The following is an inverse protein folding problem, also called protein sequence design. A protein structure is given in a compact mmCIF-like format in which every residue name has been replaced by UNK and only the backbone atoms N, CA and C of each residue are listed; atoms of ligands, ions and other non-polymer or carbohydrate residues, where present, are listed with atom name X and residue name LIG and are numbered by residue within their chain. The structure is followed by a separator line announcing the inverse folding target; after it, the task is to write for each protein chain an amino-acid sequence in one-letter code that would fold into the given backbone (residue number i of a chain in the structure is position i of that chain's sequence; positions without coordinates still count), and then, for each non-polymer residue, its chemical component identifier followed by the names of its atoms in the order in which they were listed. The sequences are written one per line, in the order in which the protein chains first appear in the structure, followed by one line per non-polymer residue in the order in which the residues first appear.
data_IF_980125627915
#
_entry.id   IF_980125627915
#
_cell.length_a   1.000
_cell.length_b   1.000
_cell.length_c   1.000
_cell.angle_alpha   90.00
_cell.angle_beta   90.00
_cell.angle_gamma   90.00
#
_symmetry.space_group_name_H-M   'P 1'
#
loop_
_entity.id
_entity.type
_entity.pdbx_description
1 polymer ?
#
# COMPACT_ATOMS: atom_id res chain seq x y z
N UNK A 1 37.11 41.72 -57.94
CA UNK A 1 36.44 40.96 -57.04
C UNK A 1 37.34 39.89 -57.00
N UNK A 2 37.41 39.67 -55.34
CA UNK A 2 38.01 38.96 -54.22
C UNK A 2 38.47 37.47 -54.14
N UNK A 3 39.87 37.53 -54.32
CA UNK A 3 40.30 36.00 -53.65
C UNK A 3 39.59 34.57 -52.82
N UNK A 4 39.83 33.81 -53.69
CA UNK A 4 39.89 32.42 -52.62
C UNK A 4 41.43 31.80 -52.21
N UNK A 5 41.68 32.21 -50.37
CA UNK A 5 43.04 31.71 -50.71
C UNK A 5 42.59 30.25 -50.03
N UNK A 6 43.99 29.58 -49.95
CA UNK A 6 44.28 28.18 -49.74
C UNK A 6 43.84 28.52 -47.67
N UNK A 7 44.37 27.65 -46.81
CA UNK A 7 44.79 26.70 -45.85
C UNK A 7 44.38 25.45 -45.44
N UNK A 8 45.09 24.60 -45.50
CA UNK A 8 46.07 24.05 -44.63
C UNK A 8 45.65 22.76 -43.86
N UNK A 9 46.15 21.54 -43.91
CA UNK A 9 45.65 20.45 -42.68
C UNK A 9 46.95 21.02 -41.55
N UNK A 10 45.95 20.57 -40.53
CA UNK A 10 46.23 20.00 -39.58
C UNK A 10 45.77 18.63 -39.05
N UNK A 11 46.56 18.18 -38.38
CA UNK A 11 46.75 16.63 -38.03
C UNK A 11 45.87 16.27 -36.54
N UNK A 12 45.46 15.38 -36.57
CA UNK A 12 45.14 14.82 -35.17
C UNK A 12 45.78 13.89 -34.06
N UNK A 13 45.99 14.21 -33.05
CA UNK A 13 46.22 13.79 -31.19
C UNK A 13 45.24 13.52 -30.55
N UNK A 14 44.64 12.40 -29.46
CA UNK A 14 43.29 11.99 -29.22
C UNK A 14 43.38 11.64 -27.77
N UNK A 15 42.09 11.74 -27.39
CA UNK A 15 41.79 11.05 -25.87
C UNK A 15 40.12 11.29 -26.01
N UNK A 16 39.14 10.29 -25.15
CA UNK A 16 39.81 8.93 -24.64
C UNK A 16 38.50 8.53 -24.24
N UNK A 17 38.94 6.78 -24.09
CA UNK A 17 37.64 5.97 -24.16
C UNK A 17 36.93 5.87 -22.91
N UNK A 18 35.78 6.37 -23.56
CA UNK A 18 33.81 5.90 -23.12
C UNK A 18 33.02 5.78 -23.89
N UNK A 19 33.37 4.89 -25.24
CA UNK A 19 32.65 4.22 -25.37
C UNK A 19 32.30 2.53 -25.07
N UNK A 20 31.33 2.90 -23.65
CA UNK A 20 31.14 2.05 -22.94
C UNK A 20 29.25 2.08 -23.38
N UNK A 21 28.60 1.38 -23.90
CA UNK A 21 27.46 1.01 -23.83
C UNK A 21 26.14 2.00 -23.68
N UNK A 22 25.55 2.67 -24.37
CA UNK A 22 24.29 3.25 -24.66
C UNK A 22 23.51 2.62 -25.67
N UNK A 23 23.13 1.16 -24.45
CA UNK A 23 22.04 0.24 -24.74
C UNK A 23 20.34 0.97 -24.84
N UNK A 24 20.36 1.19 -26.04
CA UNK A 24 19.15 2.18 -26.01
C UNK A 24 18.02 1.42 -25.51
N UNK A 25 17.37 1.96 -24.41
CA UNK A 25 16.11 1.07 -23.93
C UNK A 25 14.82 0.79 -24.89
N UNK A 26 14.36 -0.49 -24.41
CA UNK A 26 13.45 -0.67 -25.59
C UNK A 26 12.05 0.33 -26.00
N UNK A 27 12.05 0.75 -27.23
CA UNK A 27 10.76 1.17 -27.63
C UNK A 27 9.75 0.74 -26.95
N UNK A 28 8.57 1.60 -25.76
CA UNK A 28 7.68 0.75 -25.67
C UNK A 28 6.41 1.50 -26.50
N UNK A 29 5.33 0.95 -26.23
CA UNK A 29 4.48 1.35 -27.19
C UNK A 29 3.54 1.95 -26.80
N UNK A 30 2.93 3.29 -27.24
CA UNK A 30 2.05 4.32 -26.72
C UNK A 30 0.68 4.28 -26.45
N UNK A 31 0.41 5.02 -25.68
CA UNK A 31 -1.12 4.85 -24.71
C UNK A 31 -2.09 4.69 -26.31
N UNK A 32 -2.19 5.79 -27.37
CA UNK A 32 -2.69 5.05 -28.88
C UNK A 32 -2.82 3.52 -28.75
N UNK A 33 -1.81 3.30 -28.99
CA UNK A 33 -1.68 1.56 -29.21
C UNK A 33 -2.09 0.68 -28.54
N UNK A 34 -1.87 1.22 -26.90
CA UNK A 34 -2.93 0.03 -25.79
C UNK A 34 -4.30 0.69 -26.26
N UNK A 35 -5.24 1.97 -26.12
CA UNK A 35 -6.54 2.09 -26.52
C UNK A 35 -7.02 0.89 -27.99
N UNK A 36 -6.07 1.01 -28.87
CA UNK A 36 -6.74 0.59 -30.18
C UNK A 36 -6.24 -0.94 -29.92
N UNK A 37 -5.55 -1.88 -29.33
CA UNK A 37 -5.33 -3.06 -28.68
C UNK A 37 -6.42 -3.25 -27.66
N UNK A 38 -7.13 -2.33 -26.67
CA UNK A 38 -8.18 -2.50 -25.96
C UNK A 38 -9.78 -2.44 -26.47
N UNK A 39 -9.68 -1.65 -27.73
CA UNK A 39 -10.87 -1.44 -28.39
C UNK A 39 -11.37 -2.72 -29.47
N UNK A 40 -10.22 -3.41 -30.19
CA UNK A 40 -10.01 -4.54 -30.96
C UNK A 40 -9.71 -5.69 -30.69
N UNK A 41 -9.61 -5.84 -29.62
CA UNK A 41 -8.93 -7.52 -28.74
C UNK A 41 -10.38 -8.08 -28.35
N UNK A 42 -11.33 -8.95 -29.04
CA UNK A 42 -12.01 -8.96 -28.04
C UNK A 42 -12.02 -10.11 -27.15
N UNK A 43 -10.61 -10.66 -26.98
CA UNK A 43 -10.66 -11.53 -25.86
C UNK A 43 -9.99 -10.87 -24.79
N UNK A 44 -10.25 -9.30 -24.86
CA UNK A 44 -9.72 -8.65 -23.36
C UNK A 44 -11.34 -7.91 -23.34
N UNK A 45 -11.43 -8.19 -21.84
CA UNK A 45 -12.97 -7.78 -21.38
C UNK A 45 -12.92 -6.17 -20.87
N UNK A 46 -13.11 -5.03 -21.82
CA UNK A 46 -12.89 -3.75 -21.76
C UNK A 46 -13.61 -2.94 -20.39
N UNK A 47 -14.41 -3.57 -20.17
CA UNK A 47 -15.67 -3.27 -18.59
C UNK A 47 -14.57 -3.46 -17.23
N UNK A 48 -13.57 -3.88 -17.21
CA UNK A 48 -12.91 -4.00 -16.23
C UNK A 48 -11.64 -3.18 -16.33
N UNK A 49 -11.62 -2.49 -17.63
CA UNK A 49 -10.25 -1.71 -17.38
C UNK A 49 -10.33 -0.31 -17.59
N UNK A 50 -9.52 -0.08 -16.64
CA UNK A 50 -9.55 1.45 -15.86
C UNK A 50 -8.66 2.53 -16.86
N UNK A 51 -8.39 3.48 -16.44
CA UNK A 51 -7.26 5.01 -17.60
C UNK A 51 -7.34 5.85 -16.54
N UNK A 52 -6.13 6.19 -16.38
CA UNK A 52 -5.39 7.30 -15.65
C UNK A 52 -4.90 8.20 -15.97
N UNK A 53 -5.83 9.53 -16.29
CA UNK A 53 -5.52 10.54 -17.36
C UNK A 53 -4.97 11.63 -16.21
N UNK A 54 -3.99 12.64 -16.53
CA UNK A 54 -4.51 13.80 -15.98
C UNK A 54 -4.88 14.95 -16.42
N UNK A 55 -5.95 15.23 -15.87
CA UNK A 55 -7.03 16.66 -15.78
C UNK A 55 -5.92 17.66 -15.46
N UNK A 56 -7.06 19.24 -15.55
CA UNK A 56 -6.53 20.17 -15.53
C UNK A 56 -6.70 20.75 -14.25
N UNK A 57 -7.50 20.19 -13.68
CA UNK A 57 -7.87 21.04 -12.41
C UNK A 57 -7.77 19.71 -10.91
N UNK A 58 -7.94 18.28 -11.31
CA UNK A 58 -7.78 17.17 -10.20
C UNK A 58 -6.73 16.64 -10.17
N UNK A 59 -5.61 17.20 -10.98
CA UNK A 59 -4.46 16.03 -11.51
C UNK A 59 -4.93 14.83 -12.21
N UNK A 60 -4.20 13.42 -11.24
CA UNK A 60 -4.32 12.35 -12.09
C UNK A 60 -5.98 11.75 -11.38
N UNK A 61 -6.72 11.26 -12.70
CA UNK A 61 -8.16 11.12 -12.80
C UNK A 61 -8.56 9.96 -13.18
N UNK A 62 -9.00 8.98 -12.73
CA UNK A 62 -9.53 7.69 -13.19
C UNK A 62 -10.96 7.28 -13.34
N UNK A 63 -10.97 6.71 -14.73
CA UNK A 63 -12.15 6.26 -15.57
C UNK A 63 -12.15 4.79 -16.12
N UNK A 64 -13.89 4.09 -15.70
CA UNK A 64 -13.84 3.13 -16.57
C UNK A 64 -13.50 3.05 -17.89
N UNK A 65 -12.93 2.24 -18.60
CA UNK A 65 -12.02 2.62 -20.29
C UNK A 65 -13.57 2.61 -21.00
N UNK A 66 -14.67 2.04 -20.46
CA UNK A 66 -16.18 1.65 -21.40
C UNK A 66 -16.91 3.52 -21.23
N UNK A 67 -16.43 4.02 -20.44
CA UNK A 67 -17.07 5.67 -20.36
C UNK A 67 -16.25 6.48 -20.71
N UNK A 68 -15.42 6.15 -21.45
CA UNK A 68 -14.82 7.22 -22.01
C UNK A 68 -14.84 7.00 -23.97
N UNK A 69 -15.08 8.00 -24.72
CA UNK A 69 -15.01 7.86 -25.89
C UNK A 69 -13.79 8.34 -26.85
N UNK A 70 -13.43 7.44 -27.24
CA UNK A 70 -12.06 7.30 -27.79
C UNK A 70 -11.92 7.62 -29.05
N UNK A 71 -12.92 8.31 -29.88
CA UNK A 71 -13.14 8.73 -30.72
C UNK A 71 -12.03 10.63 -31.07
N UNK A 72 -11.66 10.49 -32.23
CA UNK A 72 -10.76 12.04 -32.31
C UNK A 72 -12.14 13.07 -31.74
N UNK A 73 -11.51 14.42 -30.55
CA UNK A 73 -11.89 15.12 -30.03
C UNK A 73 -12.32 16.05 -31.31
N UNK A 74 -11.93 16.12 -32.56
CA UNK A 74 -12.14 16.91 -33.22
C UNK A 74 -13.51 16.35 -34.14
N UNK A 75 -13.77 15.70 -33.40
CA UNK A 75 -15.09 14.88 -33.98
C UNK A 75 -16.89 15.10 -32.99
N UNK A 76 -16.07 15.30 -31.90
CA UNK A 76 -17.39 15.41 -30.65
C UNK A 76 -17.68 16.36 -30.44
N UNK A 77 -19.38 17.00 -30.49
CA UNK A 77 -19.89 17.66 -29.60
C UNK A 77 -19.09 18.41 -28.59
N UNK A 78 -19.37 19.88 -28.09
CA UNK A 78 -18.91 20.42 -27.02
C UNK A 78 -19.08 20.26 -25.53
N UNK A 79 -19.89 18.68 -25.32
CA UNK A 79 -21.18 18.06 -24.03
C UNK A 79 -19.89 16.88 -23.91
N UNK A 80 -19.31 16.70 -25.02
CA UNK A 80 -18.81 15.16 -24.81
C UNK A 80 -17.13 15.23 -24.17
N UNK A 81 -16.74 14.89 -22.74
CA UNK A 81 -15.37 14.78 -22.57
C UNK A 81 -14.44 14.10 -23.39
N UNK A 82 -14.01 14.27 -24.73
CA UNK A 82 -12.89 13.68 -25.63
C UNK A 82 -11.51 13.85 -24.53
N UNK A 83 -10.81 12.64 -24.24
CA UNK A 83 -9.79 13.14 -23.60
C UNK A 83 -7.89 12.94 -24.33
N UNK A 84 -7.83 13.58 -24.40
CA UNK A 84 -6.53 14.12 -25.22
C UNK A 84 -5.42 12.90 -24.71
N UNK A 85 -5.42 12.21 -25.76
CA UNK A 85 -4.79 11.04 -25.72
C UNK A 85 -3.18 11.45 -25.00
N UNK A 86 -2.12 12.61 -25.07
CA UNK A 86 -1.18 12.70 -24.49
C UNK A 86 -0.98 12.75 -23.05
N UNK A 87 -2.51 13.51 -22.29
CA UNK A 87 -2.54 13.50 -21.25
C UNK A 87 -2.65 11.76 -20.47
N UNK A 88 -2.88 10.72 -21.18
CA UNK A 88 -2.63 9.65 -20.22
C UNK A 88 -1.93 8.73 -19.36
N UNK A 89 -1.52 8.46 -18.36
CA UNK A 89 -0.72 8.02 -17.70
C UNK A 89 -0.59 6.68 -17.72
N UNK A 90 -1.54 6.27 -17.45
CA UNK A 90 -1.57 4.76 -17.08
C UNK A 90 -3.00 3.95 -17.32
N UNK A 91 -2.47 2.72 -17.59
CA UNK A 91 -3.92 1.75 -17.89
C UNK A 91 -4.02 0.71 -17.12
N UNK A 92 -5.09 0.15 -15.96
CA UNK A 92 -5.35 -0.68 -15.34
C UNK A 92 -6.65 -2.01 -15.33
N UNK A 93 -5.67 -3.11 -15.52
CA UNK A 93 -6.92 -4.36 -15.30
C UNK A 93 -7.57 -4.12 -14.09
N UNK A 94 -8.45 -4.29 -13.52
CA UNK A 94 -9.38 -4.02 -12.21
C UNK A 94 -8.78 -3.26 -11.34
N UNK A 95 -7.68 -3.79 -10.45
CA UNK A 95 -6.99 -2.42 -9.72
C UNK A 95 -5.11 -3.05 -9.87
N UNK A 96 -4.68 -3.55 -11.25
CA UNK A 96 -3.22 -3.79 -11.70
C UNK A 96 -2.87 -2.91 -12.73
N UNK A 97 -1.67 -1.89 -12.61
CA UNK A 97 -1.17 -1.17 -13.82
C UNK A 97 -0.75 -2.47 -14.50
N UNK A 98 -1.47 -1.92 -15.86
CA UNK A 98 -1.06 -2.94 -16.98
C UNK A 98 -0.23 -2.23 -17.96
N UNK A 99 0.15 -0.87 -17.87
CA UNK A 99 0.87 -0.40 -18.80
C UNK A 99 1.07 1.19 -18.16
N UNK A 100 2.30 1.18 -17.68
CA UNK A 100 2.67 2.88 -17.02
C UNK A 100 3.72 3.76 -18.02
N UNK A 101 3.66 5.35 -18.24
CA UNK A 101 4.07 5.76 -18.95
C UNK A 101 5.35 6.28 -17.96
N UNK A 102 5.19 6.51 -16.89
CA UNK A 102 6.14 6.55 -15.87
C UNK A 102 7.02 5.71 -15.85
N UNK A 103 6.42 4.60 -15.15
CA UNK A 103 7.45 3.61 -14.78
C UNK A 103 7.90 2.59 -15.84
N UNK A 104 7.64 2.78 -17.31
CA UNK A 104 7.92 2.25 -18.40
C UNK A 104 7.84 0.92 -18.26
N UNK A 105 6.02 0.27 -17.99
CA UNK A 105 5.54 -0.90 -17.96
C UNK A 105 4.22 -0.70 -18.90
N UNK A 106 4.86 -2.16 -19.47
CA UNK A 106 4.35 -2.62 -21.19
C UNK A 106 3.54 -3.99 -20.64
N UNK A 107 2.99 -4.22 -19.96
CA UNK A 107 2.53 -5.99 -19.96
C UNK A 107 1.59 -6.11 -21.06
N UNK A 108 1.20 -5.55 -21.70
CA UNK A 108 0.23 -4.97 -23.04
C UNK A 108 0.39 -6.15 -23.65
N UNK A 109 1.98 -5.10 -24.47
CA UNK A 109 2.42 -5.85 -25.29
C UNK A 109 3.88 -6.32 -25.39
N UNK A 110 4.24 -6.64 -23.88
CA UNK A 110 5.81 -6.54 -23.62
C UNK A 110 7.07 -6.49 -23.85
N UNK A 111 6.53 -5.00 -24.97
CA UNK A 111 7.77 -4.55 -25.22
C UNK A 111 8.68 -4.08 -24.44
N UNK A 112 8.34 -3.85 -22.86
CA UNK A 112 9.18 -3.41 -21.77
C UNK A 112 10.39 -4.87 -21.33
N UNK A 113 10.43 -5.82 -22.39
CA UNK A 113 10.78 -7.03 -21.04
C UNK A 113 9.98 -8.02 -20.25
N UNK A 114 8.61 -7.48 -20.25
CA UNK A 114 7.66 -8.49 -19.28
C UNK A 114 7.41 -10.07 -19.36
N UNK A 115 7.93 -10.80 -18.82
CA UNK A 115 7.62 -12.28 -19.18
C UNK A 115 6.64 -12.97 -18.94
N UNK A 116 5.43 -12.25 -18.72
CA UNK A 116 3.87 -12.81 -18.47
C UNK A 116 3.52 -12.41 -19.78
N UNK A 117 2.39 -13.10 -20.41
CA UNK A 117 1.78 -12.50 -21.07
C UNK A 117 0.44 -11.91 -20.68
N UNK A 118 -0.01 -10.73 -21.37
CA UNK A 118 -1.26 -10.14 -20.91
C UNK A 118 -2.84 -10.79 -20.18
N UNK A 119 -2.71 -12.48 -20.99
CA UNK A 119 -3.53 -13.15 -20.50
C UNK A 119 -3.37 -14.20 -19.39
N UNK A 120 -2.06 -14.43 -19.37
CA UNK A 120 -1.13 -14.90 -17.97
C UNK A 120 -1.17 -13.84 -16.87
N UNK A 121 -1.17 -12.36 -16.95
CA UNK A 121 -1.02 -11.72 -16.13
C UNK A 121 -3.01 -11.54 -15.84
N UNK A 122 -4.00 -11.28 -16.57
CA UNK A 122 -5.40 -11.41 -15.92
C UNK A 122 -5.81 -12.31 -15.42
N UNK A 123 -5.39 -13.76 -15.75
CA UNK A 123 -5.55 -14.94 -15.44
C UNK A 123 -4.76 -14.78 -14.23
N UNK A 124 -3.98 -14.43 -13.53
CA UNK A 124 -3.33 -14.49 -12.22
C UNK A 124 -3.94 -13.48 -11.41
N UNK A 125 -4.38 -12.49 -11.91
CA UNK A 125 -4.97 -11.56 -11.50
C UNK A 125 -6.47 -11.96 -11.32
N UNK A 126 -7.13 -12.60 -11.75
CA UNK A 126 -8.19 -13.12 -11.77
C UNK A 126 -8.32 -14.28 -10.08
N UNK A 127 -7.55 -15.28 -10.34
CA UNK A 127 -6.90 -15.92 -9.73
C UNK A 127 -6.50 -15.91 -8.28
N UNK A 128 -5.87 -14.36 -8.09
CA UNK A 128 -5.64 -13.57 -7.22
C UNK A 128 -6.66 -13.33 -6.45
N UNK A 129 -7.33 -12.94 -6.73
CA UNK A 129 -9.10 -12.61 -6.48
C UNK A 129 -9.96 -13.65 -6.68
N UNK A 130 -9.77 -14.88 -6.75
CA UNK A 130 -10.75 -16.31 -6.39
C UNK A 130 -10.28 -16.99 -5.34
N UNK A 131 -8.94 -17.22 -5.15
CA UNK A 131 -8.25 -17.73 -4.42
C UNK A 131 -8.92 -16.90 -2.98
N UNK A 132 -8.32 -15.68 -2.85
CA UNK A 132 -8.94 -14.69 -2.03
C UNK A 132 -9.95 -15.41 -1.26
N UNK A 133 -10.98 -14.81 -2.49
CA UNK A 133 -12.66 -14.95 -2.12
C UNK A 133 -12.49 -16.26 -1.06
N UNK A 134 -12.20 -17.69 -0.78
CA UNK A 134 -12.10 -18.63 -0.43
C UNK A 134 -11.35 -19.12 0.88
N UNK A 135 -10.11 -18.56 1.06
CA UNK A 135 -9.04 -18.27 2.27
C UNK A 135 -9.24 -17.67 3.40
N UNK A 136 -9.67 -16.40 3.08
CA UNK A 136 -9.53 -14.85 4.30
C UNK A 136 -10.52 -14.44 4.15
N UNK A 137 -12.09 -14.08 4.19
CA UNK A 137 -12.61 -13.34 4.78
C UNK A 137 -13.05 -13.66 6.06
N UNK A 138 -12.74 -13.55 6.93
CA UNK A 138 -12.54 -13.97 8.89
C UNK A 138 -11.78 -12.71 9.28
N UNK A 139 -11.20 -11.30 8.66
CA UNK A 139 -11.36 -10.24 9.56
C UNK A 139 -12.71 -9.23 9.50
N UNK A 140 -13.35 -9.55 10.83
CA UNK A 140 -14.68 -8.97 11.38
C UNK A 140 -13.26 -8.30 11.88
N UNK A 141 -12.80 -7.77 12.09
CA UNK A 141 -11.83 -7.16 12.93
C UNK A 141 -12.07 -6.13 13.68
N UNK A 142 -12.29 -6.15 15.16
CA UNK A 142 -13.04 -5.82 16.43
C UNK A 142 -12.26 -4.23 16.84
N UNK A 143 -11.40 -4.01 15.78
CA UNK A 143 -10.44 -2.97 15.57
C UNK A 143 -11.12 -1.56 15.11
N UNK A 144 -11.86 -2.19 14.29
CA UNK A 144 -12.42 -1.17 13.05
C UNK A 144 -13.05 -0.54 13.68
N UNK A 145 -13.74 0.45 14.06
CA UNK A 145 -14.88 1.26 14.80
C UNK A 145 -16.41 0.82 14.07
N UNK A 146 -16.98 -0.03 14.80
CA UNK A 146 -18.27 -0.54 14.17
C UNK A 146 -19.10 0.27 15.11
N UNK A 147 -19.47 1.32 14.12
CA UNK A 147 -20.79 2.78 14.21
C UNK A 147 -22.57 2.20 14.03
N UNK A 148 -23.10 1.90 15.03
CA UNK A 148 -24.61 1.72 14.35
C UNK A 148 -24.47 2.50 13.12
N UNK A 149 -25.14 1.90 12.18
CA UNK A 149 -26.30 2.50 11.33
C UNK A 149 -26.95 1.85 10.61
N UNK A 150 -28.53 2.10 10.82
CA UNK A 150 -29.60 2.14 10.44
C UNK A 150 -29.83 0.36 10.14
N UNK A 151 -30.74 0.25 10.86
CA UNK A 151 -32.14 -1.22 10.32
C UNK A 151 -32.00 -2.00 9.00
N UNK A 152 -31.00 -2.55 8.58
CA UNK A 152 -31.27 -3.47 7.16
C UNK A 152 -31.22 -5.10 7.34
N UNK A 153 -32.31 -5.58 7.45
CA UNK A 153 -33.11 -6.87 7.61
C UNK A 153 -31.76 -7.90 7.53
N UNK A 154 -31.46 -8.57 8.80
CA UNK A 154 -30.46 -10.01 8.79
C UNK A 154 -30.84 -10.83 7.88
N UNK A 155 -30.92 -10.68 6.41
CA UNK A 155 -30.36 -12.00 5.53
C UNK A 155 -29.51 -13.07 6.06
N UNK A 156 -30.44 -13.66 6.98
CA UNK A 156 -29.38 -15.24 7.09
C UNK A 156 -28.65 -15.87 6.18
N UNK A 157 -27.61 -15.35 5.96
CA UNK A 157 -26.26 -16.20 4.87
C UNK A 157 -26.10 -17.17 6.39
N UNK A 158 -25.77 -18.54 6.19
CA UNK A 158 -25.50 -19.63 6.87
C UNK A 158 -24.03 -18.95 7.21
N UNK A 159 -24.10 -18.68 8.76
CA UNK A 159 -23.09 -18.55 9.30
C UNK A 159 -22.79 -20.19 9.74
N UNK A 160 -21.62 -20.58 8.85
CA UNK A 160 -20.50 -22.03 9.41
C UNK A 160 -20.09 -21.33 10.75
N UNK A 161 -20.36 -22.27 11.45
CA UNK A 161 -19.53 -22.06 12.97
C UNK A 161 -18.17 -21.56 12.44
N UNK A 162 -17.72 -20.34 12.69
CA UNK A 162 -16.31 -20.04 12.23
C UNK A 162 -15.52 -20.31 13.41
N UNK A 163 -14.99 -20.74 13.65
CA UNK A 163 -13.73 -21.58 15.16
C UNK A 163 -13.33 -19.97 15.43
N UNK A 164 -13.95 -19.53 16.15
CA UNK A 164 -12.75 -18.06 16.66
C UNK A 164 -11.68 -18.24 17.54
N UNK A 165 -11.64 -19.80 18.37
CA UNK A 165 -10.59 -20.58 18.74
C UNK A 165 -9.57 -19.97 18.65
N UNK A 166 -9.04 -19.77 17.49
CA UNK A 166 -7.62 -19.94 16.91
C UNK A 166 -7.44 -18.36 16.71
N UNK A 167 -8.66 -17.61 16.66
CA UNK A 167 -8.47 -16.07 16.18
C UNK A 167 -7.71 -14.89 16.99
N UNK A 168 -6.28 -14.29 16.62
CA UNK A 168 -5.15 -13.20 17.24
C UNK A 168 -6.50 -12.55 17.76
N UNK A 169 -5.97 -12.31 19.33
CA UNK A 169 -6.44 -11.52 20.04
C UNK A 169 -5.73 -10.13 20.78
N UNK A 170 -4.30 -10.46 20.38
CA UNK A 170 -3.32 -9.00 21.05
C UNK A 170 -2.14 -8.53 19.72
N UNK A 171 -1.65 -7.67 20.05
CA UNK A 171 -0.58 -7.46 18.79
C UNK A 171 0.47 -6.60 19.90
N UNK A 172 1.52 -6.80 19.11
CA UNK A 172 2.75 -5.56 19.53
C UNK A 172 3.17 -4.61 18.70
N UNK A 173 3.43 -3.14 19.03
CA UNK A 173 3.28 -2.28 18.36
C UNK A 173 3.92 -1.10 18.46
N UNK A 174 4.73 -0.65 17.72
CA UNK A 174 5.47 1.17 18.03
C UNK A 174 4.12 2.01 17.53
N UNK A 175 3.46 3.08 18.53
CA UNK A 175 3.28 4.13 17.23
C UNK A 175 3.74 5.15 17.03
N UNK A 176 2.96 5.86 16.08
CA UNK A 176 3.32 7.14 15.78
C UNK A 176 3.20 8.23 16.49
N UNK A 177 4.17 8.83 16.57
CA UNK A 177 3.86 10.32 17.80
C UNK A 177 4.24 11.51 16.83
N UNK A 178 4.92 11.12 15.63
CA UNK A 178 5.80 12.61 15.40
C UNK A 178 4.78 13.35 14.77
N UNK A 179 4.56 14.63 15.21
CA UNK A 179 3.18 15.45 14.87
C UNK A 179 3.18 15.46 13.23
N UNK A 180 4.53 15.73 12.90
CA UNK A 180 4.57 16.00 11.38
C UNK A 180 4.17 14.50 10.60
N UNK A 181 5.09 13.54 11.01
CA UNK A 181 4.27 12.37 10.05
C UNK A 181 2.93 12.30 10.16
N UNK A 182 2.54 12.40 11.69
CA UNK A 182 0.83 11.96 12.27
C UNK A 182 0.02 12.98 11.14
N UNK A 183 0.42 14.24 10.93
CA UNK A 183 -0.12 15.28 10.16
C UNK A 183 -0.13 14.97 8.67
N UNK A 184 0.54 14.56 8.10
CA UNK A 184 1.34 14.06 6.69
C UNK A 184 0.27 12.59 6.51
N UNK A 185 0.09 11.59 7.02
CA UNK A 185 -0.51 10.19 7.02
C UNK A 185 -1.84 10.90 7.13
N UNK A 186 -2.66 11.79 8.21
CA UNK A 186 -4.08 12.39 8.36
C UNK A 186 -4.29 12.86 6.55
N UNK A 187 -3.65 13.96 6.04
CA UNK A 187 -3.87 14.19 4.84
C UNK A 187 -4.13 13.32 3.94
N UNK A 188 -3.62 11.70 3.72
CA UNK A 188 -4.22 10.87 2.97
C UNK A 188 -5.44 10.21 3.32
N UNK A 189 -5.67 10.22 4.50
CA UNK A 189 -6.98 9.63 5.20
C UNK A 189 -8.72 10.45 5.11
N UNK A 190 -7.85 11.97 5.06
CA UNK A 190 -8.90 13.22 4.58
C UNK A 190 -9.30 13.18 3.22
N UNK A 191 -7.77 13.09 2.39
CA UNK A 191 -8.31 12.91 1.22
C UNK A 191 -8.78 12.16 0.28
N UNK A 192 -8.90 10.89 1.02
CA UNK A 192 -9.79 9.79 0.59
C UNK A 192 -11.18 9.45 1.07
N UNK A 193 -11.41 10.40 2.28
CA UNK A 193 -13.10 10.75 2.81
C UNK A 193 -13.62 11.36 1.93
N UNK A 194 -13.09 12.91 1.79
CA UNK A 194 -13.70 13.69 1.23
C UNK A 194 -14.00 12.90 -0.25
N UNK A 195 -13.56 11.61 -0.92
CA UNK A 195 -14.01 11.26 -2.42
C UNK A 195 -15.02 10.03 -2.20
N UNK A 196 -14.57 9.29 -1.14
CA UNK A 196 -15.34 8.36 -0.45
C UNK A 196 -15.81 8.27 0.96
N UNK A 197 -17.11 8.65 1.14
CA UNK A 197 -17.48 8.73 2.95
C UNK A 197 -16.90 7.46 3.63
N UNK A 198 -17.57 6.37 2.70
CA UNK A 198 -17.63 4.59 3.43
C UNK A 198 -16.43 4.32 3.45
N UNK A 199 -15.28 4.52 2.83
CA UNK A 199 -14.09 4.36 2.49
C UNK A 199 -13.04 4.80 3.65
N UNK A 200 -13.48 5.92 4.02
CA UNK A 200 -13.25 7.00 5.03
C UNK A 200 -13.49 6.18 6.70
N UNK A 201 -14.86 5.70 6.80
CA UNK A 201 -14.87 5.38 7.77
C UNK A 201 -13.75 3.93 7.88
N UNK A 202 -13.10 3.44 7.16
CA UNK A 202 -12.41 2.54 6.85
C UNK A 202 -10.81 2.99 7.26
N UNK A 203 -10.59 3.98 7.65
CA UNK A 203 -9.20 5.12 7.52
C UNK A 203 -8.79 5.02 9.14
N UNK A 204 -7.36 4.31 9.30
CA UNK A 204 -6.98 4.53 10.92
C UNK A 204 -6.72 6.12 11.53
N UNK A 205 -7.91 6.01 12.64
CA UNK A 205 -7.51 7.34 13.01
C UNK A 205 -6.54 7.94 13.56
N UNK A 206 -6.15 9.19 13.46
CA UNK A 206 -4.45 9.57 13.80
C UNK A 206 -3.80 9.00 15.05
N UNK A 207 -4.63 9.36 16.14
CA UNK A 207 -4.23 8.46 17.36
C UNK A 207 -4.19 6.83 17.56
N UNK A 208 -4.29 6.55 16.31
CA UNK A 208 -3.90 4.70 16.29
C UNK A 208 -3.08 4.60 15.34
N UNK A 209 -2.26 5.32 14.61
CA UNK A 209 -1.39 4.59 14.07
C UNK A 209 -0.44 4.25 14.84
N UNK A 210 0.10 2.97 13.90
CA UNK A 210 1.12 2.23 14.78
C UNK A 210 2.13 1.48 13.62
N UNK A 211 2.59 0.99 13.99
CA UNK A 211 3.42 -0.31 12.94
C UNK A 211 3.30 -1.70 13.90
N UNK A 212 2.98 -2.63 13.27
CA UNK A 212 2.56 -3.83 14.26
C UNK A 212 4.07 -4.72 14.07
N UNK A 213 4.76 -5.04 15.13
CA UNK A 213 5.74 -6.09 15.14
C UNK A 213 5.21 -7.73 14.96
N UNK A 214 4.48 -7.72 15.95
CA UNK A 214 3.31 -9.58 15.93
C UNK A 214 2.58 -9.54 16.66
N UNK A 215 1.46 -10.42 15.76
CA UNK A 215 0.37 -10.63 15.73
C UNK A 215 0.37 -11.78 17.23
N UNK A 216 -0.47 -12.03 18.42
CA UNK A 216 -0.59 -13.13 19.13
C UNK A 216 -1.86 -13.24 19.72
N UNK A 217 -1.96 -14.67 19.88
CA UNK A 217 -3.12 -15.46 20.66
C UNK A 217 -2.96 -15.67 21.91
N UNK A 218 -2.94 -15.15 23.13
CA UNK A 218 -3.13 -15.34 24.73
C UNK A 218 -4.14 -15.33 25.12
N UNK A 219 -4.68 -16.64 25.26
CA UNK A 219 -6.09 -17.20 25.61
C UNK A 219 -6.27 -16.82 27.45
N UNK A 220 -4.79 -16.90 28.54
CA UNK A 220 -4.72 -16.86 29.37
C UNK A 220 -3.57 -15.89 29.97
N UNK A 221 -4.30 -15.62 31.23
CA UNK A 221 -3.36 -14.27 31.84
C UNK A 221 -2.19 -14.64 32.18
N UNK A 222 -1.58 -16.01 32.18
CA UNK A 222 -0.41 -16.78 31.97
C UNK A 222 0.25 -16.11 30.34
N UNK A 223 -0.26 -16.30 29.71
CA UNK A 223 0.11 -16.11 28.20
C UNK A 223 0.33 -14.79 28.55
N UNK A 224 -0.10 -13.81 28.59
CA UNK A 224 -0.08 -12.20 28.90
C UNK A 224 0.89 -11.88 29.49
N UNK A 225 1.81 -12.45 30.88
CA UNK A 225 2.27 -12.33 31.29
C UNK A 225 4.31 -12.77 30.78
N UNK A 226 3.76 -13.61 29.90
CA UNK A 226 4.74 -14.13 29.21
C UNK A 226 5.23 -13.22 28.12
N UNK A 227 4.25 -12.63 27.53
CA UNK A 227 4.40 -11.93 26.99
C UNK A 227 5.00 -10.17 26.87
N UNK A 228 4.65 -10.16 28.21
CA UNK A 228 4.71 -9.21 29.16
C UNK A 228 6.30 -9.43 29.66
N UNK A 229 6.88 -10.53 30.09
CA UNK A 229 8.19 -10.69 30.26
C UNK A 229 9.16 -10.76 29.09
N UNK A 230 8.52 -11.35 27.67
CA UNK A 230 9.30 -10.99 26.63
C UNK A 230 9.68 -9.94 26.08
N UNK A 231 8.06 -8.92 26.47
CA UNK A 231 8.86 -7.01 26.06
C UNK A 231 10.12 -6.93 27.12
N UNK A 232 10.30 -7.08 28.56
CA UNK A 232 10.90 -6.97 29.22
C UNK A 232 12.50 -7.08 28.93
N UNK A 233 12.46 -8.41 28.89
CA UNK A 233 13.91 -8.56 28.52
C UNK A 233 14.30 -8.18 26.96
N UNK A 234 13.41 -7.71 26.14
CA UNK A 234 13.77 -7.17 24.63
C UNK A 234 14.65 -5.47 25.55
N UNK A 235 13.75 -5.17 26.04
CA UNK A 235 14.17 -4.05 26.67
C UNK A 235 15.39 -4.05 27.76
N UNK A 236 15.26 -4.68 28.01
CA UNK A 236 16.85 -5.10 29.20
C UNK A 236 18.07 -5.20 28.06
N UNK A 237 18.11 -6.10 27.01
CA UNK A 237 18.94 -5.76 25.83
C UNK A 237 19.71 -4.21 25.66
N UNK A 238 20.84 -4.98 25.29
CA UNK A 238 21.36 -3.34 24.51
C UNK A 238 21.35 -3.16 23.18
N UNK A 239 19.96 -3.24 22.35
CA UNK A 239 19.79 -3.11 21.50
C UNK A 239 19.89 -1.91 20.47
N UNK A 240 19.88 -1.42 19.93
CA UNK A 240 20.39 -0.47 18.78
C UNK A 240 19.20 0.80 18.87
N UNK A 241 18.91 1.78 18.72
CA UNK A 241 18.37 2.57 18.48
C UNK A 241 17.14 2.36 17.17
N UNK A 242 16.06 2.36 16.77
CA UNK A 242 15.38 2.22 15.84
C UNK A 242 15.00 3.40 15.39
N UNK A 243 15.26 4.20 14.19
CA UNK A 243 14.25 5.23 13.65
C UNK A 243 13.68 5.08 12.28
N UNK A 244 12.15 4.76 12.38
CA UNK A 244 11.74 4.60 10.87
C UNK A 244 11.77 5.60 10.23
N UNK A 245 11.77 5.28 8.53
CA UNK A 245 11.61 6.23 7.57
C UNK A 245 10.56 5.82 6.44
N UNK A 246 9.26 6.80 6.47
CA UNK A 246 8.07 6.66 6.29
C UNK A 246 7.88 7.18 4.84
N UNK A 247 7.86 6.09 3.59
CA UNK A 247 7.95 7.36 2.41
C UNK A 247 7.32 6.03 1.27
N UNK A 248 6.25 6.78 0.61
CA UNK A 248 5.32 6.78 -0.43
C UNK A 248 4.56 5.33 0.17
N UNK A 249 3.51 5.57 -0.64
CA UNK A 249 2.33 4.16 -0.14
C UNK A 249 2.30 2.80 -1.06
N UNK A 250 1.28 1.74 -0.36
CA UNK A 250 1.47 0.22 -0.93
C UNK A 250 0.00 -0.08 -0.52
N UNK A 251 -0.12 -1.47 -0.72
CA UNK A 251 -1.43 -1.93 -0.58
C UNK A 251 -0.94 -3.39 -0.53
N UNK A 252 -1.93 -4.00 0.96
CA UNK A 252 -1.97 -5.75 0.49
C UNK A 252 -2.88 -6.06 -0.15
N UNK A 253 -3.17 -6.07 -1.75
CA UNK A 253 -4.11 -6.81 -2.35
C UNK A 253 -5.34 -5.71 -2.86
N UNK A 254 -4.71 -4.76 -2.43
CA UNK A 254 -5.64 -3.62 -2.77
C UNK A 254 -6.77 -3.16 -1.63
N UNK A 255 -6.26 -4.13 -0.51
CA UNK A 255 -7.39 -4.19 1.16
C UNK A 255 -7.17 -3.29 1.48
N UNK A 256 -5.83 -3.68 2.04
CA UNK A 256 -5.20 -2.49 3.19
C UNK A 256 -4.29 -1.22 2.43
N UNK A 257 -4.25 -0.19 2.87
CA UNK A 257 -3.31 1.10 2.57
C UNK A 257 -2.44 1.48 3.77
N UNK A 258 -1.38 1.44 3.33
CA UNK A 258 -0.32 1.94 4.12
C UNK A 258 0.87 2.59 4.25
N UNK A 259 1.59 3.42 4.68
CA UNK A 259 2.58 4.07 4.31
C UNK A 259 3.94 2.74 4.23
N UNK A 260 4.78 2.60 3.52
CA UNK A 260 6.20 1.73 3.77
C UNK A 260 7.23 2.20 4.96
N UNK A 261 7.63 1.02 5.09
CA UNK A 261 8.67 1.59 6.25
C UNK A 261 9.99 1.09 5.26
N UNK A 262 11.19 1.98 5.32
CA UNK A 262 12.49 1.56 4.87
C UNK A 262 13.13 0.33 5.37
N UNK A 263 13.32 -0.28 4.59
CA UNK A 263 14.81 -1.47 5.57
C UNK A 263 15.48 -0.93 6.38
N UNK A 264 15.01 -1.70 7.56
CA UNK A 264 15.95 -0.87 8.41
C UNK A 264 16.90 -2.28 9.22
N UNK A 265 17.95 -2.23 9.41
CA UNK A 265 19.26 -3.82 9.88
C UNK A 265 18.78 -3.71 11.39
N UNK A 266 18.44 -2.19 12.16
CA UNK A 266 18.15 -2.27 13.57
C UNK A 266 16.75 -2.48 13.67
N UNK A 267 15.97 -2.19 12.78
CA UNK A 267 14.53 -2.62 13.24
C UNK A 267 14.57 -4.22 13.07
N UNK A 268 15.03 -4.90 11.99
CA UNK A 268 15.08 -6.06 12.01
C UNK A 268 15.74 -6.98 13.23
N UNK A 269 16.91 -6.52 13.97
CA UNK A 269 17.40 -7.15 15.21
C UNK A 269 16.43 -6.81 16.13
N UNK A 270 15.51 -5.63 15.97
CA UNK A 270 14.93 -5.21 17.48
C UNK A 270 13.54 -6.39 17.46
N UNK A 271 13.20 -6.65 15.83
CA UNK A 271 12.45 -7.69 15.66
C UNK A 271 12.68 -9.21 15.86
N UNK A 272 13.92 -9.26 15.37
CA UNK A 272 14.09 -10.56 15.71
C UNK A 272 14.46 -11.03 17.14
N UNK A 273 14.74 -10.16 17.84
CA UNK A 273 14.92 -10.22 19.37
C UNK A 273 13.84 -10.75 20.16
N UNK A 274 12.79 -9.64 19.67
CA UNK A 274 11.11 -10.26 20.26
C UNK A 274 11.08 -11.17 20.16
N UNK A 275 10.85 -11.45 18.63
CA UNK A 275 10.62 -13.29 18.28
C UNK A 275 11.34 -14.21 18.97
N UNK A 276 12.26 -14.13 19.41
CA UNK A 276 13.24 -15.06 19.83
C UNK A 276 12.84 -15.48 21.29
N UNK A 277 12.53 -13.82 22.17
CA UNK A 277 11.68 -13.77 23.18
C UNK A 277 10.56 -14.53 23.53
N UNK A 278 9.89 -14.28 22.44
CA UNK A 278 8.55 -14.61 22.39
C UNK A 278 8.29 -16.27 22.28
N UNK A 279 8.90 -16.84 21.27
CA UNK A 279 9.51 -18.18 21.19
C UNK A 279 9.63 -19.01 22.01
N UNK A 280 10.69 -18.25 23.10
CA UNK A 280 11.44 -19.08 24.51
C UNK A 280 10.40 -18.86 25.47
N UNK A 281 9.42 -18.25 25.51
CA UNK A 281 8.37 -18.28 26.26
C UNK A 281 6.61 -18.51 26.07
N UNK A 282 7.20 -19.64 24.75
CA UNK A 282 6.16 -20.39 24.29
C UNK A 282 4.65 -19.34 24.01
N UNK A 283 5.08 -18.31 23.64
CA UNK A 283 3.82 -17.43 23.10
C UNK A 283 3.13 -17.92 21.93
N UNK A 284 1.94 -17.93 21.33
CA UNK A 284 1.39 -18.33 20.33
C UNK A 284 1.53 -16.85 19.27
N UNK A 285 2.29 -16.88 18.71
CA UNK A 285 2.44 -15.99 17.26
C UNK A 285 2.04 -16.33 16.36
N UNK A 286 0.95 -15.73 15.95
CA UNK A 286 -0.22 -16.37 14.62
C UNK A 286 0.08 -15.16 13.23
N UNK A 287 1.32 -14.84 13.24
CA UNK A 287 2.30 -14.01 12.06
C UNK A 287 1.69 -15.09 10.39
N UNK A 288 0.96 -14.83 9.76
CA UNK A 288 0.53 -15.39 9.11
C UNK A 288 1.74 -15.44 7.56
N UNK A 289 2.07 -14.43 7.69
CA UNK A 289 3.30 -13.96 6.53
C UNK A 289 4.53 -13.14 6.90
N UNK A 290 5.39 -13.41 5.74
CA UNK A 290 6.70 -12.61 6.22
C UNK A 290 6.38 -11.26 6.97
N UNK A 291 7.76 -10.80 7.58
CA UNK A 291 7.06 -9.31 8.42
C UNK A 291 7.65 -8.36 7.14
N UNK A 292 7.00 -7.86 6.71
CA UNK A 292 6.90 -6.43 6.21
C UNK A 292 6.91 -5.37 6.64
N UNK A 293 7.58 -4.42 7.47
CA UNK A 293 7.56 -3.25 7.92
C UNK A 293 6.42 -2.02 7.88
N UNK A 294 5.41 -1.59 8.38
CA UNK A 294 4.50 -1.09 7.64
C UNK A 294 3.25 -0.38 8.59
N UNK A 295 3.09 1.10 8.25
CA UNK A 295 2.27 1.72 9.01
C UNK A 295 1.10 1.99 8.23
N UNK A 296 -0.40 1.05 8.58
CA UNK A 296 -1.68 1.29 8.58
C UNK A 296 -2.06 2.36 8.18
N UNK A 297 -3.04 3.03 6.73
CA UNK A 297 -3.84 3.73 6.48
C UNK A 297 -5.72 3.62 6.62
N UNK A 298 -5.97 2.81 6.01
CA UNK A 298 -6.99 1.89 5.76
C UNK A 298 -7.06 0.71 5.81
N UNK A 299 -7.88 -0.04 6.21
CA UNK A 299 -8.38 -1.29 5.93
C UNK A 299 -9.46 -1.74 5.92
N UNK A 300 -10.08 -1.76 4.12
CA UNK A 300 -11.25 -2.12 3.65
C UNK A 300 -12.00 -3.69 4.87
N UNK A 301 -13.55 -3.19 5.88
CA UNK A 301 -13.79 -4.22 6.22
C UNK A 301 -15.16 -4.59 5.67
N UNK A 302 -15.73 -5.75 5.83
CA UNK A 302 -16.58 -6.78 5.09
C UNK A 302 -17.92 -5.92 5.00
N UNK A 303 -18.34 -5.11 6.00
CA UNK A 303 -19.46 -4.16 6.25
C UNK A 303 -19.48 -3.50 4.85
N UNK A 304 -18.19 -2.55 4.87
CA UNK A 304 -18.14 -1.58 4.10
C UNK A 304 -17.74 -2.01 2.23
N UNK A 305 -17.23 -3.25 2.44
CA UNK A 305 -17.16 -4.16 1.08
C UNK A 305 -18.44 -3.91 0.36
N UNK A 306 -19.43 -4.51 1.39
CA UNK A 306 -20.90 -5.16 0.70
C UNK A 306 -21.32 -3.21 0.11
N UNK A 307 -21.55 -2.51 1.15
CA UNK A 307 -22.02 -1.54 0.71
C UNK A 307 -21.34 -0.21 -0.82
N UNK A 308 -20.46 -0.64 -0.45
CA UNK A 308 -19.81 0.13 -1.81
C UNK A 308 -19.70 -0.63 -3.13
N UNK A 309 -20.13 -1.80 -3.06
CA UNK A 309 -19.92 -3.59 -4.00
C UNK A 309 -18.58 -3.30 -4.31
N UNK A 310 -17.44 -2.91 -3.67
CA UNK A 310 -16.14 -3.10 -4.28
C UNK A 310 -15.42 -3.44 -2.94
N UNK A 311 -14.63 -4.50 -2.97
CA UNK A 311 -13.53 -5.37 -2.47
C UNK A 311 -12.36 -4.24 -2.21
N UNK A 312 -12.19 -3.45 -3.23
CA UNK A 312 -11.15 -2.81 -3.35
C UNK A 312 -10.84 -1.00 -2.70
N UNK A 313 -9.98 -0.82 -2.66
CA UNK A 313 -9.14 0.99 -2.09
C UNK A 313 -9.00 1.20 -3.87
N UNK A 314 -9.24 1.67 -4.57
CA UNK A 314 -8.68 2.14 -5.83
C UNK A 314 -7.54 3.13 -5.83
N UNK A 315 -6.62 3.10 -6.73
CA UNK A 315 -5.60 3.88 -6.76
C UNK A 315 -5.46 4.88 -6.38
N UNK A 316 -6.74 5.70 -7.65
CA UNK A 316 -6.97 7.28 -7.32
C UNK A 316 -7.20 7.75 -6.32
N UNK A 317 -7.58 7.22 -5.14
CA UNK A 317 -7.73 7.57 -3.79
C UNK A 317 -6.55 8.18 -3.07
N UNK A 318 -5.36 7.61 -3.40
CA UNK A 318 -4.09 8.35 -2.64
C UNK A 318 -3.08 7.84 -3.78
N UNK A 319 -3.11 8.02 -5.55
CA UNK A 319 -1.92 7.90 -6.01
C UNK A 319 -1.47 9.38 -5.81
N UNK A 320 -2.25 10.43 -5.95
CA UNK A 320 -1.37 11.75 -5.31
C UNK A 320 -0.31 11.94 -4.24
N UNK A 321 -0.52 11.04 -3.57
CA UNK A 321 0.67 10.51 -2.20
C UNK A 321 1.24 9.26 -2.19
N UNK A 322 1.48 8.92 -3.50
CA UNK A 322 1.91 7.18 -3.84
C UNK A 322 3.56 7.25 -3.70
N UNK A 323 4.02 8.37 -4.03
CA UNK A 323 5.98 8.50 -3.81
C UNK A 323 6.19 9.57 -2.49
N UNK A 324 5.44 10.20 -1.65
CA UNK A 324 5.38 11.00 -1.21
C UNK A 324 6.23 10.71 -0.08
N UNK A 325 6.99 11.82 0.90
CA UNK A 325 7.66 11.04 1.92
C UNK A 325 7.06 12.25 3.69
N UNK A 326 6.82 10.86 4.20
CA UNK A 326 5.68 11.10 5.61
C UNK A 326 5.94 11.58 6.38
N UNK A 327 7.67 10.89 6.39
CA UNK A 327 8.70 11.48 7.61
C UNK A 327 9.14 10.71 8.78
N UNK A 328 9.63 10.55 9.76
CA UNK A 328 10.42 9.52 10.27
C UNK A 328 9.98 9.59 11.64
N UNK A 329 9.67 8.00 12.55
CA UNK A 329 9.65 7.88 13.67
C UNK A 329 10.13 7.31 14.58
N UNK A 330 10.82 7.90 15.96
CA UNK A 330 11.65 7.03 16.72
C UNK A 330 10.90 6.13 17.26
N UNK A 331 11.41 4.86 17.20
CA UNK A 331 10.71 3.71 18.42
C UNK A 331 11.13 3.72 19.41
N UNK A 332 11.00 4.81 20.61
CA UNK A 332 11.04 4.70 21.78
C UNK A 332 10.49 3.72 23.02
N UNK A 333 9.11 3.08 22.62
CA UNK A 333 8.48 2.16 23.79
C UNK A 333 7.48 1.23 23.09
N UNK A 334 8.02 0.26 23.09
CA UNK A 334 6.68 -1.03 22.72
C UNK A 334 5.09 -1.09 23.40
N UNK A 335 4.09 -1.89 23.34
CA UNK A 335 3.01 -1.79 23.96
C UNK A 335 2.08 -3.10 23.24
N UNK A 336 2.02 -4.07 24.19
CA UNK A 336 0.93 -5.34 24.13
C UNK A 336 -0.75 -4.68 24.27
N UNK A 337 -1.12 -4.68 23.16
CA UNK A 337 -2.30 -4.22 22.49
C UNK A 337 -3.38 -5.24 22.43
N UNK A 338 -4.37 -4.58 22.93
CA UNK A 338 -5.73 -5.49 23.09
C UNK A 338 -6.35 -5.69 21.32
N UNK A 339 -6.53 -6.44 20.98
CA UNK A 339 -7.45 -6.14 19.31
C UNK A 339 -9.00 -6.30 20.56
N UNK A 340 -9.27 -5.35 19.78
CA UNK A 340 -11.03 -4.98 20.15
C UNK A 340 -10.94 -3.09 19.92
N UNK A 341 -13.02 -2.73 20.32
CA UNK A 341 -13.27 -1.78 20.27
C UNK A 341 -12.57 -0.75 21.44
N UNK A 342 -11.85 -1.40 22.77
CA UNK A 342 -11.94 -0.33 23.51
C UNK A 342 -10.34 0.20 23.08
N UNK A 343 -10.56 1.55 23.94
CA UNK A 343 -9.46 2.41 23.81
C UNK A 343 -8.79 3.48 25.15
N UNK A 344 -7.50 3.59 24.53
CA UNK A 344 -7.05 4.78 26.31
C UNK A 344 -8.06 5.91 25.98
N UNK A 345 -7.48 6.94 26.99
CA UNK A 345 -7.98 7.84 26.92
C UNK A 345 -7.39 8.94 25.91
N UNK A 346 -5.93 8.78 25.76
CA UNK A 346 -5.73 9.08 24.31
C UNK A 346 -6.20 9.05 22.61
N UNK A 347 -7.25 7.77 23.01
CA UNK A 347 -7.47 7.49 22.10
C UNK A 347 -6.89 6.16 21.47
N UNK A 348 -5.28 5.80 21.19
CA UNK A 348 -5.03 4.97 21.11
C UNK A 348 -5.66 3.15 21.85
N UNK A 349 -5.58 2.14 21.28
CA UNK A 349 -5.81 0.81 21.66
C UNK A 349 -5.40 0.43 23.21
N UNK A 350 -6.16 -0.22 23.78
CA UNK A 350 -6.28 -0.41 24.84
C UNK A 350 -5.09 -1.46 24.93
N UNK A 351 -3.91 -1.31 25.88
CA UNK A 351 -2.55 -1.95 26.33
C UNK A 351 -2.94 -2.89 27.76
N UNK A 352 -2.80 -4.08 27.81
CA UNK A 352 -1.88 -4.80 28.20
C UNK A 352 -0.81 -4.19 29.36
N UNK A 353 0.22 -3.98 28.54
CA UNK A 353 1.20 -3.33 29.33
C UNK A 353 1.82 -2.51 27.78
N UNK A 354 2.95 -1.78 28.32
CA UNK A 354 3.88 -0.76 28.12
C UNK A 354 5.19 -0.36 28.30
N UNK A 355 6.17 -0.57 27.14
CA UNK A 355 7.49 -0.51 27.68
C UNK A 355 8.21 0.30 27.56
N UNK A 356 9.33 0.98 27.96
CA UNK A 356 10.27 2.31 27.05
C UNK A 356 11.72 1.07 26.46
N UNK A 357 11.99 1.36 25.32
CA UNK A 357 13.03 0.60 24.65
C UNK A 357 14.31 1.68 25.43
N UNK A 358 13.99 3.33 25.69
CA UNK A 358 14.99 3.87 26.41
C UNK A 358 15.63 3.78 27.33
N UNK A 359 16.98 3.26 27.65
CA UNK A 359 17.10 3.02 29.35
C UNK A 359 17.84 4.78 29.73
N UNK A 360 16.50 5.00 30.66
CA UNK A 360 17.81 6.39 31.09
C UNK A 360 18.78 6.16 32.00
N UNK A 361 19.84 6.77 31.64
CA UNK A 361 20.95 6.64 32.06
C UNK A 361 20.77 7.80 33.75
N UNK A 362 20.74 6.72 34.57
CA UNK A 362 20.75 6.96 35.67
C UNK A 362 21.89 8.08 35.77
N UNK A 363 22.19 9.17 35.85
CA UNK A 363 23.34 10.51 36.14
C UNK A 363 23.54 10.32 37.78
N UNK A 364 24.15 8.98 38.45
CA UNK A 364 24.90 8.86 39.51
C UNK A 364 25.34 10.25 40.17
#
# INVERSE_FOLDING_TARGET
MAEKGKKKNFKTIPKSESELNDCKKPSMKTASDVISRLLWDGSLPQDKFYVGYLDRFDGIVEKPFSALDWRDPSIVDNHTLALPKHRIQYFKYLTRKVWDKRRRLDIIFGSTGFPLSIHDFISKVDNDILNFRDENFDDDDPSVPKRAVGNYSEEIINDEEVDMSDRPNFFIAARIQNEDTVEKLREVSDYIKARDDLLGECCIPPEMLHMTFSILKLDSPADVCDAIAALQAVAAQNLPEVTLNLEGLDNFYHRVLYSRVEENDNLTKLRDCLVNELIARNCTITDRYSFVPHVTIAKLSRPVTRQRNSKYIDQYLYLKFEDDEFGTEKINSLYLCEMGAARREDGFYKCAYEISLNKMVDVS
#
